data_IF_659088629162
#
_entry.id   IF_659088629162
#
_cell.length_a   1.000
_cell.length_b   1.000
_cell.length_c   1.000
_cell.angle_alpha   90.00
_cell.angle_beta   90.00
_cell.angle_gamma   90.00
#
_symmetry.space_group_name_H-M   'P 1'
#
loop_
_entity.id
_entity.type
_entity.pdbx_description
1 polymer ?
#
# COMPACT_ATOMS: atom_id res chain seq x y z
N UNK A 1 -73.65 -23.05 -35.59
CA UNK A 1 -74.37 -23.91 -34.94
C UNK A 1 -74.19 -24.74 -34.46
N UNK A 2 -74.16 -25.92 -33.78
CA UNK A 2 -74.71 -27.48 -33.78
C UNK A 2 -73.73 -28.72 -34.06
N UNK A 3 -73.28 -29.74 -33.18
CA UNK A 3 -73.38 -29.97 -31.81
C UNK A 3 -72.21 -30.92 -31.41
N UNK A 4 -71.86 -31.05 -30.45
CA UNK A 4 -71.90 -32.10 -29.46
C UNK A 4 -71.65 -33.90 -30.48
N UNK A 5 -70.40 -34.11 -29.64
CA UNK A 5 -70.48 -35.45 -28.08
C UNK A 5 -70.14 -36.88 -29.05
N UNK A 6 -69.62 -38.15 -28.36
CA UNK A 6 -69.65 -39.15 -28.33
C UNK A 6 -68.53 -40.30 -28.87
N UNK A 7 -68.16 -40.68 -28.91
CA UNK A 7 -67.98 -42.25 -27.31
C UNK A 7 -66.86 -42.74 -27.23
N UNK A 8 -65.97 -43.12 -27.02
CA UNK A 8 -65.99 -43.33 -25.36
C UNK A 8 -66.24 -45.12 -25.12
N UNK A 9 -64.93 -45.98 -24.92
CA UNK A 9 -64.86 -47.10 -24.24
C UNK A 9 -63.63 -47.65 -23.55
N UNK A 10 -63.37 -47.75 -22.46
CA UNK A 10 -63.05 -48.93 -21.48
C UNK A 10 -61.86 -49.60 -21.91
N UNK A 11 -61.09 -50.35 -20.50
CA UNK A 11 -61.71 -50.10 -19.02
C UNK A 11 -60.12 -50.53 -18.14
N UNK A 12 -60.55 -50.22 -17.16
CA UNK A 12 -59.28 -50.22 -15.74
C UNK A 12 -59.82 -52.33 -15.48
N UNK A 13 -58.64 -52.04 -13.90
CA UNK A 13 -58.71 -51.81 -12.52
C UNK A 13 -57.74 -51.56 -12.60
N UNK A 14 -57.68 -51.83 -10.74
CA UNK A 14 -58.30 -52.00 -9.53
C UNK A 14 -57.41 -50.92 -8.51
N UNK A 15 -58.12 -50.83 -7.16
CA UNK A 15 -57.90 -50.15 -5.69
C UNK A 15 -56.18 -50.17 -5.38
N UNK A 16 -56.08 -49.98 -4.18
CA UNK A 16 -56.41 -48.70 -3.29
C UNK A 16 -56.19 -48.80 -2.09
N UNK A 17 -56.71 -47.68 -1.11
CA UNK A 17 -56.24 -47.08 0.57
C UNK A 17 -54.80 -46.14 0.46
N UNK A 18 -55.09 -45.21 0.93
CA UNK A 18 -55.56 -44.73 2.11
C UNK A 18 -54.32 -45.20 3.54
N UNK A 19 -54.06 -44.15 4.37
CA UNK A 19 -54.69 -43.04 5.16
C UNK A 19 -52.86 -42.20 4.88
N UNK A 20 -52.66 -40.63 5.67
CA UNK A 20 -53.51 -39.96 5.58
C UNK A 20 -53.05 -38.91 6.52
N UNK A 21 -52.29 -37.62 6.67
CA UNK A 21 -52.32 -36.78 7.50
C UNK A 21 -52.55 -35.42 7.24
N UNK A 22 -52.84 -34.12 7.57
CA UNK A 22 -53.74 -33.33 6.87
C UNK A 22 -52.97 -32.07 8.50
N UNK A 23 -52.69 -30.84 7.27
CA UNK A 23 -52.53 -29.60 7.61
C UNK A 23 -52.58 -28.77 6.15
N UNK A 24 -52.91 -27.52 6.12
CA UNK A 24 -54.20 -26.75 6.87
C UNK A 24 -53.95 -25.06 6.68
N UNK A 25 -54.32 -23.86 6.28
CA UNK A 25 -54.21 -22.63 6.09
C UNK A 25 -53.60 -22.16 4.76
N UNK A 26 -54.99 -22.13 4.19
CA UNK A 26 -55.36 -20.82 3.95
C UNK A 26 -54.86 -19.84 3.54
N UNK A 27 -54.81 -18.99 2.24
CA UNK A 27 -53.63 -17.99 2.18
C UNK A 27 -54.50 -16.78 1.97
N UNK A 28 -53.92 -15.67 3.45
CA UNK A 28 -54.02 -14.40 3.35
C UNK A 28 -53.24 -13.10 2.94
N UNK A 29 -53.64 -13.19 1.96
CA UNK A 29 -53.10 -11.22 1.33
C UNK A 29 -52.53 -10.31 2.19
N UNK A 30 -51.95 -10.58 3.13
CA UNK A 30 -52.05 -9.21 4.18
C UNK A 30 -50.51 -7.93 3.95
N UNK A 31 -50.69 -6.96 3.37
CA UNK A 31 -49.20 -6.45 3.08
C UNK A 31 -48.74 -6.16 4.20
N UNK A 32 -47.26 -6.22 4.74
CA UNK A 32 -46.72 -5.67 5.37
C UNK A 32 -45.48 -5.08 4.79
N UNK A 33 -45.38 -3.78 5.33
CA UNK A 33 -44.02 -3.21 5.32
C UNK A 33 -42.88 -3.68 5.98
N UNK A 34 -41.82 -4.23 5.24
CA UNK A 34 -40.83 -4.79 6.52
C UNK A 34 -39.61 -3.76 5.88
N UNK A 35 -39.37 -2.92 6.88
CA UNK A 35 -37.89 -1.84 6.65
C UNK A 35 -36.78 -2.51 6.83
N UNK A 36 -36.03 -2.90 5.82
CA UNK A 36 -34.82 -2.86 5.98
C UNK A 36 -33.32 -2.51 6.66
N UNK A 37 -33.21 -2.09 8.02
CA UNK A 37 -32.81 -1.26 8.14
C UNK A 37 -30.95 -0.79 7.75
N UNK A 38 -30.57 0.28 6.78
CA UNK A 38 -29.34 0.53 6.85
C UNK A 38 -28.78 0.70 8.42
N UNK A 39 -27.55 0.12 8.29
CA UNK A 39 -26.90 0.65 9.94
C UNK A 39 -25.73 1.77 9.65
N UNK A 40 -26.75 3.07 9.74
CA UNK A 40 -25.94 4.19 9.58
C UNK A 40 -25.10 4.18 11.18
N UNK A 41 -23.87 3.97 10.82
CA UNK A 41 -22.72 4.48 12.19
C UNK A 41 -22.66 5.47 12.28
N UNK A 42 -23.17 6.31 12.66
CA UNK A 42 -23.11 7.65 13.41
C UNK A 42 -21.79 7.40 14.03
N UNK A 43 -20.88 7.86 13.81
CA UNK A 43 -19.33 7.42 14.58
C UNK A 43 -19.78 9.31 15.11
N UNK A 44 -19.72 9.33 16.47
CA UNK A 44 -19.64 10.83 17.22
C UNK A 44 -18.78 11.87 17.49
N UNK A 45 -18.58 12.95 17.00
CA UNK A 45 -17.46 14.06 17.24
C UNK A 45 -17.69 13.80 18.51
N UNK A 46 -16.63 14.24 19.23
CA UNK A 46 -16.11 14.63 20.30
C UNK A 46 -14.65 15.32 20.34
N UNK A 47 -15.25 16.92 20.50
CA UNK A 47 -14.18 17.63 20.44
C UNK A 47 -13.20 17.71 21.82
N UNK A 48 -12.23 17.80 21.45
CA UNK A 48 -11.42 18.18 23.28
C UNK A 48 -10.31 19.46 22.34
N UNK A 49 -10.40 19.84 23.12
CA UNK A 49 -9.96 21.34 22.22
C UNK A 49 -8.20 21.98 22.87
N UNK A 50 -8.05 22.41 22.34
CA UNK A 50 -6.53 23.44 22.00
C UNK A 50 -5.32 22.77 21.92
N UNK A 51 -4.80 23.04 20.77
CA UNK A 51 -3.27 22.22 20.42
C UNK A 51 -2.94 23.27 18.99
N UNK A 52 -2.85 24.66 19.45
CA UNK A 52 -2.67 25.41 18.17
C UNK A 52 -1.77 25.33 17.30
N UNK A 53 -1.50 24.79 16.40
CA UNK A 53 -0.11 24.74 15.22
C UNK A 53 -0.54 24.39 13.81
N UNK A 54 -1.30 25.29 13.18
CA UNK A 54 -2.08 25.32 11.89
C UNK A 54 -0.58 24.72 11.32
N UNK A 55 -0.30 24.58 10.48
CA UNK A 55 0.55 23.99 9.51
C UNK A 55 0.18 23.18 8.44
N UNK A 56 -0.27 23.67 7.28
CA UNK A 56 -0.79 23.85 6.20
C UNK A 56 -0.24 23.01 5.23
N UNK A 57 -0.09 21.61 5.09
CA UNK A 57 0.58 21.09 4.03
C UNK A 57 0.13 21.52 2.38
N UNK A 58 0.34 22.05 1.60
CA UNK A 58 0.32 22.40 0.23
C UNK A 58 1.38 21.13 -0.48
N UNK A 59 0.51 19.98 -0.72
CA UNK A 59 1.19 19.10 -1.81
C UNK A 59 1.01 20.09 -2.96
N UNK A 60 1.45 20.87 -3.63
CA UNK A 60 1.71 21.33 -4.64
C UNK A 60 2.05 20.97 -6.00
N UNK A 61 1.45 19.88 -6.37
CA UNK A 61 1.51 19.34 -7.48
C UNK A 61 1.49 20.01 -9.14
N UNK A 62 2.22 20.69 -9.96
CA UNK A 62 2.42 21.56 -11.50
C UNK A 62 2.81 20.60 -12.06
N UNK A 63 2.06 20.68 -13.34
CA UNK A 63 2.37 20.51 -14.54
C UNK A 63 2.74 21.37 -15.09
N UNK A 64 3.73 21.55 -15.75
CA UNK A 64 3.94 22.75 -16.88
C UNK A 64 4.02 21.75 -18.55
N UNK A 65 3.71 22.89 -19.51
CA UNK A 65 3.63 22.09 -21.32
C UNK A 65 3.90 23.71 -21.48
N UNK A 66 4.61 24.00 -21.10
CA UNK A 66 5.13 25.70 -22.32
C UNK A 66 5.81 24.97 -23.19
N UNK A 67 4.64 24.56 -24.41
CA UNK A 67 4.41 25.68 -25.55
C UNK A 67 3.65 25.03 -26.56
N UNK A 68 2.39 25.49 -26.52
CA UNK A 68 1.58 25.49 -27.29
C UNK A 68 1.65 25.16 -28.91
N UNK A 69 2.86 25.24 -29.38
CA UNK A 69 2.82 25.51 -31.23
C UNK A 69 3.84 24.57 -31.36
N UNK A 70 4.97 23.17 -30.28
CA UNK A 70 5.32 22.31 -30.80
C UNK A 70 4.47 20.70 -31.34
N UNK A 71 5.31 20.28 -32.56
CA UNK A 71 5.05 19.53 -33.20
C UNK A 71 5.87 17.95 -32.44
N UNK A 72 6.51 18.35 -31.07
CA UNK A 72 7.38 17.55 -30.51
C UNK A 72 7.22 16.63 -29.50
N UNK A 73 7.20 15.70 -29.42
CA UNK A 73 6.64 14.12 -29.12
C UNK A 73 7.26 14.12 -27.66
N UNK A 74 6.95 13.70 -26.82
CA UNK A 74 7.21 13.24 -25.07
C UNK A 74 7.30 12.04 -25.85
N UNK A 75 8.15 11.24 -25.14
CA UNK A 75 8.33 9.56 -24.90
C UNK A 75 8.26 8.85 -23.40
N UNK A 76 7.06 7.96 -23.24
CA UNK A 76 6.87 7.69 -21.89
C UNK A 76 7.17 6.34 -22.09
N UNK A 77 8.32 5.44 -21.72
CA UNK A 77 8.10 4.15 -21.40
C UNK A 77 7.12 3.28 -20.10
N UNK A 78 6.81 2.53 -20.62
CA UNK A 78 6.18 1.68 -19.66
C UNK A 78 6.13 0.35 -19.30
N UNK A 79 6.15 -0.68 -18.50
CA UNK A 79 6.31 -1.84 -18.30
C UNK A 79 5.29 -2.53 -18.60
N UNK A 80 4.88 -3.32 -19.16
CA UNK A 80 3.29 -4.19 -19.82
C UNK A 80 3.73 -5.70 -19.86
N UNK A 81 2.57 -6.47 -19.83
CA UNK A 81 2.40 -8.09 -20.02
C UNK A 81 1.59 -8.29 -20.84
N UNK A 82 2.37 -9.14 -21.94
CA UNK A 82 1.32 -9.43 -23.03
C UNK A 82 0.85 -10.79 -22.73
N UNK A 83 -0.49 -11.25 -23.30
CA UNK A 83 -0.95 -12.51 -23.30
C UNK A 83 -1.30 -13.29 -24.64
N UNK A 84 -0.63 -13.14 -25.26
CA UNK A 84 -1.47 -13.81 -26.41
C UNK A 84 -1.69 -14.93 -26.71
N UNK A 85 -1.46 -15.64 -26.07
CA UNK A 85 -2.19 -17.03 -26.12
C UNK A 85 -3.78 -16.59 -25.87
N UNK A 86 -4.45 -16.15 -24.67
CA UNK A 86 -5.85 -15.62 -24.80
C UNK A 86 -6.14 -14.96 -25.92
N UNK A 87 -5.39 -14.10 -26.62
CA UNK A 87 -5.70 -12.98 -27.43
C UNK A 87 -5.85 -14.08 -28.80
N UNK A 88 -5.37 -14.71 -29.07
CA UNK A 88 -5.35 -15.86 -30.29
C UNK A 88 -6.68 -16.68 -30.41
N UNK A 89 -7.31 -16.65 -29.35
CA UNK A 89 -8.65 -17.21 -29.09
C UNK A 89 -9.61 -16.41 -29.98
N UNK A 90 -9.46 -15.06 -30.35
CA UNK A 90 -10.54 -14.11 -30.58
C UNK A 90 -10.81 -14.42 -31.90
N UNK A 91 -9.76 -15.13 -32.88
CA UNK A 91 -9.90 -15.35 -34.18
C UNK A 91 -11.17 -16.33 -34.51
N UNK A 92 -10.92 -17.77 -33.57
CA UNK A 92 -12.36 -18.53 -33.66
C UNK A 92 -13.87 -17.99 -33.03
N UNK A 93 -13.74 -17.08 -32.40
CA UNK A 93 -14.94 -16.37 -32.14
C UNK A 93 -15.68 -15.21 -33.10
N UNK A 94 -14.77 -14.57 -33.66
CA UNK A 94 -14.70 -13.84 -34.87
C UNK A 94 -15.42 -14.60 -36.33
N UNK A 95 -14.82 -15.49 -36.26
CA UNK A 95 -14.95 -16.72 -37.44
C UNK A 95 -16.56 -17.44 -37.41
N UNK A 96 -16.61 -17.75 -36.13
CA UNK A 96 -17.99 -17.60 -35.78
C UNK A 96 -19.21 -16.59 -36.31
N UNK A 97 -18.55 -15.77 -36.07
CA UNK A 97 -19.69 -14.78 -36.41
C UNK A 97 -19.81 -14.57 -37.29
N UNK A 98 -18.50 -13.92 -38.51
CA UNK A 98 -19.02 -13.95 -39.74
C UNK A 98 -19.06 -15.27 -40.30
N UNK A 99 -19.00 -16.78 -39.70
CA UNK A 99 -19.66 -17.53 -40.55
C UNK A 99 -21.72 -17.72 -40.09
N UNK A 100 -21.84 -17.06 -39.04
CA UNK A 100 -23.57 -16.48 -38.63
C UNK A 100 -23.83 -15.11 -40.08
N UNK A 101 -23.00 -14.57 -39.57
CA UNK A 101 -23.62 -13.20 -40.69
C UNK A 101 -23.11 -14.08 -42.77
N UNK A 102 -22.68 -15.00 -42.84
CA UNK A 102 -22.43 -15.60 -44.55
C UNK A 102 -21.43 -14.85 -44.58
N UNK A 103 -20.66 -14.33 -44.00
CA UNK A 103 -19.14 -13.79 -45.07
C UNK A 103 -17.78 -14.30 -44.41
N UNK A 104 -16.93 -14.15 -45.77
CA UNK A 104 -15.54 -15.24 -45.81
C UNK A 104 -14.78 -15.08 -44.35
N UNK A 105 -14.44 -16.61 -43.73
CA UNK A 105 -13.43 -16.96 -42.69
C UNK A 105 -11.79 -15.67 -42.80
N UNK A 106 -11.50 -15.10 -41.85
CA UNK A 106 -10.71 -14.51 -41.59
C UNK A 106 -9.37 -15.39 -41.05
N UNK A 107 -7.99 -15.17 -41.39
CA UNK A 107 -7.07 -15.79 -41.28
C UNK A 107 -6.33 -14.59 -40.28
N UNK A 108 -5.11 -15.20 -39.57
CA UNK A 108 -4.34 -14.77 -38.32
C UNK A 108 -3.04 -14.09 -39.21
N UNK A 109 -2.82 -12.59 -39.25
CA UNK A 109 -2.06 -11.88 -39.49
C UNK A 109 -0.42 -11.95 -38.59
N UNK A 110 0.47 -11.97 -38.56
CA UNK A 110 0.99 -12.14 -37.50
C UNK A 110 2.14 -10.49 -37.51
N UNK A 111 2.01 -9.54 -38.56
CA UNK A 111 2.95 -8.52 -39.02
C UNK A 111 1.46 -7.40 -37.99
N UNK A 112 -0.14 -7.80 -38.52
CA UNK A 112 -0.88 -7.09 -37.61
C UNK A 112 -0.83 -7.61 -35.69
N UNK A 113 -0.62 -8.62 -35.63
CA UNK A 113 -0.27 -8.99 -34.24
C UNK A 113 0.58 -8.36 -33.33
N UNK A 114 1.71 -7.66 -33.74
CA UNK A 114 2.66 -6.75 -33.40
C UNK A 114 2.02 -5.32 -33.58
N UNK A 115 1.02 -5.10 -34.54
CA UNK A 115 0.77 -3.57 -34.42
C UNK A 115 0.16 -3.56 -33.19
N UNK A 116 -1.11 -4.84 -33.42
CA UNK A 116 -1.78 -4.93 -32.20
C UNK A 116 -1.46 -4.44 -30.63
N UNK A 117 -0.43 -5.72 -30.61
CA UNK A 117 0.15 -5.53 -29.06
C UNK A 117 0.96 -4.05 -29.20
N UNK A 118 1.34 -3.68 -29.83
CA UNK A 118 2.07 -1.76 -29.58
C UNK A 118 0.77 -0.87 -29.44
N UNK A 119 -0.50 -1.02 -29.96
CA UNK A 119 -1.96 -0.41 -30.42
C UNK A 119 -2.42 -0.55 -28.75
N UNK A 120 -2.33 -2.24 -28.08
CA UNK A 120 -2.65 -2.29 -27.05
C UNK A 120 -2.01 -1.73 -25.58
N UNK A 121 -0.70 -1.80 -26.00
CA UNK A 121 0.16 -0.44 -24.94
C UNK A 121 0.16 0.82 -25.52
N UNK A 122 -0.38 1.41 -26.23
CA UNK A 122 -0.86 2.93 -26.97
C UNK A 122 -1.90 3.23 -25.77
N UNK A 123 -3.36 2.09 -25.92
CA UNK A 123 -4.16 2.73 -25.22
C UNK A 123 -4.57 2.51 -23.69
N UNK A 124 -3.10 1.70 -23.48
CA UNK A 124 -3.51 2.00 -21.69
C UNK A 124 -2.99 3.53 -21.62
N UNK A 125 -1.72 4.21 -22.11
CA UNK A 125 -1.95 5.77 -22.14
C UNK A 125 -3.10 6.62 -22.09
N UNK A 126 -3.91 6.49 -23.68
CA UNK A 126 -4.42 7.09 -24.26
C UNK A 126 -5.91 6.35 -24.98
N UNK A 127 -7.04 5.67 -24.17
CA UNK A 127 -8.20 5.08 -24.81
C UNK A 127 -8.64 5.51 -25.74
N UNK A 128 -8.31 5.82 -27.06
CA UNK A 128 -8.71 6.30 -28.07
C UNK A 128 -8.86 5.13 -29.36
N UNK A 129 -9.44 6.05 -30.54
CA UNK A 129 -9.50 5.11 -31.52
C UNK A 129 -7.84 6.49 -32.56
N UNK A 130 -7.37 7.24 -32.03
CA UNK A 130 -6.41 7.78 -32.32
C UNK A 130 -5.40 7.65 -31.40
N UNK A 131 -3.87 7.93 -31.82
CA UNK A 131 -2.48 7.15 -31.43
C UNK A 131 -2.02 8.56 -30.17
N UNK A 132 -1.74 7.92 -29.25
CA UNK A 132 -1.26 8.69 -27.93
C UNK A 132 -0.08 10.10 -28.70
N UNK A 133 0.44 10.06 -29.61
CA UNK A 133 1.02 10.99 -30.81
C UNK A 133 0.13 11.74 -31.28
N UNK A 134 -1.06 11.98 -31.38
CA UNK A 134 -2.01 12.62 -32.21
C UNK A 134 -2.74 11.98 -33.40
N UNK A 135 -1.43 11.09 -33.94
CA UNK A 135 -2.01 10.03 -35.07
C UNK A 135 -3.26 9.16 -35.02
N UNK A 136 -4.19 9.28 -36.16
CA UNK A 136 -5.14 7.77 -36.31
C UNK A 136 -4.13 6.18 -35.99
N UNK A 137 -5.12 5.05 -35.77
CA UNK A 137 -5.05 4.32 -35.57
C UNK A 137 -4.27 3.17 -36.42
N UNK A 138 -4.90 3.70 -37.71
CA UNK A 138 -4.49 3.15 -38.78
C UNK A 138 -2.57 3.35 -38.86
N UNK A 139 -1.99 4.46 -38.91
CA UNK A 139 -0.66 4.18 -38.57
C UNK A 139 0.65 3.49 -37.83
N UNK A 140 -0.26 2.63 -37.32
CA UNK A 140 0.25 1.68 -36.39
C UNK A 140 0.55 0.50 -37.41
N UNK A 141 -0.47 0.13 -38.34
CA UNK A 141 -0.16 -0.90 -39.47
C UNK A 141 0.92 -0.62 -40.15
N UNK A 142 1.29 -2.27 -40.88
CA UNK A 142 2.29 -2.09 -41.82
C UNK A 142 2.35 -1.88 -42.91
N UNK A 143 3.33 -1.10 -43.84
CA UNK A 143 2.77 -0.90 -45.21
C UNK A 143 2.44 -2.33 -46.12
N UNK A 144 1.49 -1.90 -46.71
CA UNK A 144 0.66 -3.02 -47.65
C UNK A 144 -0.75 -3.36 -47.33
N UNK A 145 -1.33 -2.99 -46.37
CA UNK A 145 -2.72 -3.12 -45.90
C UNK A 145 -3.46 -1.78 -46.90
N UNK A 146 -4.56 -2.25 -47.51
CA UNK A 146 -5.50 -1.56 -48.36
C UNK A 146 -7.05 -1.14 -47.46
N UNK A 147 -7.01 -2.06 -46.73
CA UNK A 147 -8.51 -1.68 -46.22
C UNK A 147 -8.21 -2.26 -44.44
N UNK A 148 -8.48 -1.47 -43.87
CA UNK A 148 -7.96 -1.85 -42.37
C UNK A 148 -9.35 -1.28 -41.55
N UNK A 149 -9.26 -1.89 -39.75
CA UNK A 149 -10.43 -1.96 -39.04
C UNK A 149 -9.52 -1.64 -37.85
N UNK A 150 -10.21 -1.17 -36.97
CA UNK A 150 -9.55 -1.37 -35.47
C UNK A 150 -11.16 -1.95 -34.57
N UNK A 151 -10.90 -2.62 -33.49
CA UNK A 151 -11.66 -2.26 -32.39
C UNK A 151 -10.93 -2.72 -31.30
N UNK A 152 -11.29 -1.50 -30.11
CA UNK A 152 -10.58 -1.21 -28.94
C UNK A 152 -11.59 -1.81 -28.04
N UNK A 153 -10.91 -2.49 -26.41
CA UNK A 153 -11.68 -2.89 -25.33
C UNK A 153 -10.65 -2.99 -24.28
N UNK A 154 -11.13 -2.68 -22.57
CA UNK A 154 -10.11 -2.42 -21.85
C UNK A 154 -11.25 -3.30 -20.64
N UNK A 155 -10.62 -2.91 -19.48
CA UNK A 155 -11.24 -3.96 -18.11
C UNK A 155 -10.52 -3.55 -17.17
N UNK A 156 -11.01 -3.10 -15.75
CA UNK A 156 -10.18 -3.75 -14.69
C UNK A 156 -10.88 -4.87 -14.21
N UNK A 157 -9.48 -5.54 -14.15
CA UNK A 157 -8.98 -6.91 -13.41
C UNK A 157 -8.34 -7.63 -15.24
N UNK A 158 -8.66 -9.36 -15.08
CA UNK A 158 -8.00 -9.86 -15.83
C UNK A 158 -9.20 -10.73 -16.99
N UNK A 159 -10.00 -9.94 -17.72
CA UNK A 159 -10.60 -10.33 -19.30
C UNK A 159 -9.87 -11.13 -19.70
N UNK A 160 -10.73 -11.95 -20.53
CA UNK A 160 -10.70 -13.22 -21.20
C UNK A 160 -11.23 -12.78 -23.00
N UNK A 161 -10.60 -13.56 -23.73
CA UNK A 161 -11.00 -13.70 -25.22
C UNK A 161 -12.83 -13.32 -25.27
N UNK A 162 -13.40 -14.13 -24.54
CA UNK A 162 -14.90 -14.75 -24.64
C UNK A 162 -15.45 -13.45 -24.20
N UNK A 163 -15.00 -12.70 -23.28
CA UNK A 163 -15.53 -11.48 -22.51
C UNK A 163 -15.26 -10.48 -23.81
N UNK A 164 -14.02 -10.25 -24.00
CA UNK A 164 -13.57 -9.17 -24.84
C UNK A 164 -14.49 -9.34 -26.24
N UNK A 165 -14.36 -10.10 -26.75
CA UNK A 165 -15.51 -10.37 -28.00
C UNK A 165 -17.09 -9.77 -27.81
N UNK A 166 -17.80 -10.36 -26.60
CA UNK A 166 -18.74 -10.35 -26.17
C UNK A 166 -19.33 -8.98 -25.94
N UNK A 167 -18.13 -7.85 -25.64
CA UNK A 167 -17.69 -6.55 -25.66
C UNK A 167 -18.20 -6.13 -27.06
N UNK A 168 -17.57 -6.53 -28.24
CA UNK A 168 -17.17 -5.96 -29.40
C UNK A 168 -18.31 -6.81 -30.28
N UNK A 169 -18.92 -7.84 -30.07
CA UNK A 169 -20.41 -8.26 -30.69
C UNK A 169 -21.67 -8.09 -30.10
N UNK A 170 -21.83 -6.71 -29.32
CA UNK A 170 -22.43 -6.26 -28.49
C UNK A 170 -22.46 -4.98 -28.73
N UNK A 171 -21.60 -4.12 -29.42
CA UNK A 171 -21.44 -2.97 -30.05
C UNK A 171 -21.47 -2.99 -31.79
N UNK A 172 -22.67 -2.77 -32.28
CA UNK A 172 -22.36 -2.40 -33.78
C UNK A 172 -21.63 -2.37 -34.76
N UNK A 173 -20.85 -0.84 -34.26
CA UNK A 173 -19.78 -0.14 -34.93
C UNK A 173 -18.72 -1.23 -34.56
N UNK A 174 -18.10 -1.98 -33.75
CA UNK A 174 -17.48 -3.45 -33.46
C UNK A 174 -17.66 -4.19 -33.56
N UNK A 175 -18.95 -4.50 -34.17
CA UNK A 175 -19.50 -6.10 -34.64
C UNK A 175 -19.30 -5.65 -36.13
N UNK A 176 -19.97 -4.50 -36.98
CA UNK A 176 -19.79 -3.95 -38.01
C UNK A 176 -18.13 -4.71 -38.93
N UNK A 177 -17.20 -4.19 -38.20
CA UNK A 177 -15.47 -4.82 -38.58
C UNK A 177 -15.71 -6.22 -38.57
N UNK A 178 -16.41 -6.75 -37.25
CA UNK A 178 -16.35 -8.35 -37.48
C UNK A 178 -16.78 -8.87 -38.91
N UNK A 179 -17.75 -8.46 -39.26
CA UNK A 179 -18.38 -8.86 -40.17
C UNK A 179 -18.32 -8.12 -41.67
N UNK A 180 -17.12 -7.38 -41.64
CA UNK A 180 -16.33 -6.62 -43.04
C UNK A 180 -16.08 -7.45 -43.52
N UNK A 181 -17.09 -7.75 -45.20
CA UNK A 181 -16.29 -8.75 -46.32
C UNK A 181 -14.92 -8.19 -46.72
N UNK A 182 -14.43 -6.67 -47.01
CA UNK A 182 -13.47 -5.99 -47.11
C UNK A 182 -12.08 -7.42 -46.35
N UNK A 183 -12.41 -7.20 -45.10
CA UNK A 183 -11.16 -8.26 -44.78
C UNK A 183 -10.98 -9.49 -44.94
N UNK A 184 -9.52 -9.83 -44.88
CA UNK A 184 -9.42 -11.31 -45.03
C UNK A 184 -8.69 -11.79 -44.19
N UNK A 185 -7.87 -10.65 -43.25
CA UNK A 185 -7.04 -11.03 -42.71
C UNK A 185 -7.18 -10.44 -41.11
N UNK A 186 -6.84 -10.94 -39.98
CA UNK A 186 -7.09 -9.99 -38.65
C UNK A 186 -5.74 -10.25 -37.57
N UNK A 187 -5.76 -9.72 -36.44
CA UNK A 187 -4.81 -9.62 -35.27
C UNK A 187 -5.99 -9.69 -34.10
N UNK A 188 -5.49 -9.95 -32.59
CA UNK A 188 -5.90 -9.74 -31.71
C UNK A 188 -4.80 -9.36 -30.80
N UNK A 189 -5.04 -8.66 -29.88
CA UNK A 189 -4.02 -8.21 -28.67
C UNK A 189 -4.36 -8.09 -27.66
N UNK A 190 -3.38 -8.73 -26.52
CA UNK A 190 -4.26 -8.41 -24.84
C UNK A 190 -2.74 -7.80 -24.25
N UNK A 191 -2.87 -7.10 -23.57
CA UNK A 191 -1.45 -6.06 -22.79
C UNK A 191 -2.38 -5.73 -21.64
N UNK A 192 -0.92 -6.30 -20.51
CA UNK A 192 -2.32 -6.32 -19.00
C UNK A 192 -0.64 -5.12 -18.33
N UNK A 193 -1.31 -3.94 -17.72
CA UNK A 193 -0.49 -2.71 -17.39
C UNK A 193 -1.40 -3.21 -15.80
N UNK A 194 -0.45 -3.26 -14.86
CA UNK A 194 -1.00 -3.49 -13.59
C UNK A 194 -2.32 -4.14 -13.01
N UNK A 195 -3.00 -3.63 -12.86
CA UNK A 195 -4.60 -4.23 -12.89
C UNK A 195 -5.71 -4.13 -13.74
N UNK A 196 -5.34 -3.80 -14.87
CA UNK A 196 -6.04 -3.55 -16.23
C UNK A 196 -5.44 -3.89 -17.86
N UNK A 197 -6.93 -5.10 -17.65
CA UNK A 197 -6.04 -5.91 -19.56
C UNK A 197 -6.44 -4.34 -20.47
N UNK A 198 -5.94 -4.53 -21.13
CA UNK A 198 -6.03 -3.83 -22.77
C UNK A 198 -5.77 -4.87 -23.86
N UNK A 199 -7.50 -4.19 -24.66
CA UNK A 199 -7.63 -5.42 -25.68
C UNK A 199 -7.55 -4.60 -27.08
N UNK A 200 -6.84 -4.81 -28.04
CA UNK A 200 -7.20 -4.44 -29.10
C UNK A 200 -7.00 -5.55 -30.06
N UNK A 201 -8.35 -5.14 -31.32
CA UNK A 201 -8.93 -6.19 -32.40
C UNK A 201 -8.30 -5.47 -33.69
N UNK A 202 -7.32 -5.80 -34.60
CA UNK A 202 -6.87 -5.15 -36.00
C UNK A 202 -7.27 -5.92 -37.07
N UNK A 203 -8.14 -5.50 -38.28
CA UNK A 203 -8.70 -6.14 -39.75
C UNK A 203 -7.77 -5.37 -41.01
N UNK A 204 -7.47 -6.60 -41.90
CA UNK A 204 -6.78 -6.13 -42.79
C UNK A 204 -7.15 -6.70 -43.81
N UNK A 205 -6.93 -6.30 -45.12
CA UNK A 205 -6.44 -6.78 -45.95
C UNK A 205 -5.01 -6.06 -47.48
N UNK A 206 -4.42 -6.93 -47.73
CA UNK A 206 -4.25 -8.67 -48.03
C UNK A 206 -3.88 -9.46 -46.56
N UNK A 207 -4.08 -10.49 -46.45
CA UNK A 207 -3.11 -11.48 -45.02
C UNK A 207 -1.49 -11.16 -45.89
N UNK A 208 -0.53 -10.71 -44.71
CA UNK A 208 0.50 -10.84 -45.15
C UNK A 208 1.29 -12.30 -44.98
N UNK A 209 0.53 -12.66 -44.20
CA UNK A 209 0.61 -14.19 -44.07
C UNK A 209 1.90 -14.90 -43.44
N UNK A 210 2.58 -14.13 -42.52
CA UNK A 210 3.72 -14.36 -41.57
C UNK A 210 3.06 -15.38 -40.66
N UNK A 211 3.97 -16.72 -41.03
CA UNK A 211 3.40 -18.00 -40.19
C UNK A 211 4.24 -17.95 -38.99
N UNK A 212 3.84 -17.26 -37.79
CA UNK A 212 4.55 -17.22 -36.55
C UNK A 212 4.18 -18.65 -35.44
N UNK A 213 5.10 -18.84 -35.15
CA UNK A 213 5.56 -20.23 -34.41
C UNK A 213 5.57 -20.22 -33.09
N UNK A 214 5.78 -19.15 -32.67
CA UNK A 214 6.10 -18.59 -31.34
C UNK A 214 5.03 -17.38 -30.79
N UNK A 215 4.61 -17.60 -29.61
CA UNK A 215 3.52 -16.63 -29.25
C UNK A 215 4.16 -15.84 -28.62
N UNK A 216 4.01 -14.13 -28.51
CA UNK A 216 4.31 -13.10 -28.08
C UNK A 216 3.90 -12.78 -26.65
N UNK A 217 4.07 -13.84 -26.10
CA UNK A 217 3.85 -13.34 -24.41
C UNK A 217 4.87 -13.02 -23.37
N UNK A 218 4.94 -12.18 -21.93
CA UNK A 218 6.20 -11.82 -21.39
C UNK A 218 6.10 -10.52 -21.32
N UNK A 219 6.54 -10.14 -19.94
CA UNK A 219 6.40 -9.11 -19.62
C UNK A 219 7.89 -7.84 -20.39
N UNK A 220 7.30 -6.70 -20.95
CA UNK A 220 8.03 -5.67 -21.81
C UNK A 220 8.06 -4.66 -21.52
N UNK A 221 9.37 -3.65 -21.58
CA UNK A 221 8.93 -2.46 -21.92
C UNK A 221 8.69 -1.46 -23.37
N UNK A 222 7.53 -0.94 -23.33
CA UNK A 222 7.01 -0.33 -24.35
C UNK A 222 7.11 1.24 -24.15
N UNK A 223 8.27 1.72 -25.23
CA UNK A 223 8.12 3.31 -25.63
C UNK A 223 6.92 3.72 -26.52
N UNK A 224 6.50 4.77 -25.98
CA UNK A 224 5.20 4.97 -26.71
C UNK A 224 5.77 6.68 -26.75
N UNK A 225 5.40 6.98 -28.05
CA UNK A 225 5.48 8.82 -28.40
C UNK A 225 4.03 9.09 -27.68
N UNK A 226 3.88 10.31 -27.35
CA UNK A 226 2.87 11.40 -26.96
C UNK A 226 3.04 12.70 -26.88
N UNK A 227 1.67 13.05 -27.23
CA UNK A 227 1.90 14.77 -27.98
C UNK A 227 1.29 15.26 -26.64
N UNK A 228 2.24 16.37 -26.36
CA UNK A 228 1.28 17.48 -25.46
C UNK A 228 0.20 17.25 -24.85
N UNK A 229 -0.65 17.81 -25.67
CA UNK A 229 -1.96 17.73 -25.16
C UNK A 229 -2.66 16.38 -24.92
N UNK A 230 -2.04 15.16 -24.98
CA UNK A 230 -2.46 13.97 -24.70
C UNK A 230 -2.00 13.08 -23.69
N UNK A 231 -0.65 14.04 -22.60
CA UNK A 231 -0.10 13.92 -21.53
C UNK A 231 -0.72 14.28 -20.86
N UNK A 232 -1.00 13.59 -19.50
CA UNK A 232 -1.51 14.26 -18.19
C UNK A 232 -1.29 13.40 -16.84
N UNK A 233 -0.18 13.74 -16.82
CA UNK A 233 0.96 13.25 -15.99
C UNK A 233 0.45 13.74 -14.82
N UNK A 234 0.84 13.43 -13.23
CA UNK A 234 0.62 13.08 -11.72
C UNK A 234 1.89 12.51 -11.47
N UNK A 235 2.27 12.87 -10.06
CA UNK A 235 3.19 11.83 -9.15
C UNK A 235 1.90 11.05 -8.15
N UNK A 236 1.89 9.58 -8.50
CA UNK A 236 1.44 8.53 -7.27
C UNK A 236 2.30 8.30 -6.15
N UNK A 237 3.25 8.62 -6.34
CA UNK A 237 4.21 8.54 -4.60
C UNK A 237 5.32 9.51 -4.88
N UNK A 238 5.36 10.35 -3.30
CA UNK A 238 6.55 11.30 -3.55
C UNK A 238 7.16 10.90 -1.76
N UNK A 239 7.99 12.36 -1.82
CA UNK A 239 8.29 12.30 -0.47
C UNK A 239 7.23 12.99 0.20
N UNK A 240 7.29 12.68 2.12
CA UNK A 240 5.90 13.56 2.64
C UNK A 240 6.88 14.57 3.65
N UNK A 241 6.21 16.00 3.87
CA UNK A 241 6.59 16.18 5.00
C UNK A 241 7.41 15.68 6.13
N UNK A 242 7.51 15.05 6.57
CA UNK A 242 7.56 14.04 7.56
C UNK A 242 8.68 12.96 7.78
N UNK A 243 9.00 12.78 6.08
CA UNK A 243 10.00 11.93 6.12
C UNK A 243 11.08 11.66 6.79
N UNK A 244 11.97 10.67 7.51
CA UNK A 244 13.30 10.78 8.39
C UNK A 244 14.35 11.01 7.53
N UNK A 245 15.00 11.72 8.20
CA UNK A 245 16.55 11.82 7.25
C UNK A 245 16.76 10.26 7.13
N UNK A 246 17.48 10.31 6.03
CA UNK A 246 17.96 8.70 5.43
C UNK A 246 17.37 7.58 4.73
N UNK A 247 16.23 7.77 4.81
CA UNK A 247 14.85 7.30 4.38
C UNK A 247 14.85 7.81 2.81
N UNK A 248 14.43 6.62 2.05
CA UNK A 248 14.10 6.99 0.94
C UNK A 248 12.95 6.85 0.09
N UNK A 249 12.37 7.21 -0.67
CA UNK A 249 10.93 7.40 -1.41
C UNK A 249 11.10 7.00 -2.82
N UNK A 250 10.49 6.23 -3.70
CA UNK A 250 10.50 5.47 -4.57
C UNK A 250 9.33 6.75 -5.48
N UNK A 251 9.63 7.68 -6.18
CA UNK A 251 8.93 8.40 -7.01
C UNK A 251 8.29 7.71 -8.12
N UNK A 252 6.84 7.69 -8.74
CA UNK A 252 6.31 7.39 -9.31
C UNK A 252 5.48 8.43 -10.14
N UNK A 253 5.82 8.19 -11.85
CA UNK A 253 4.53 9.53 -12.47
C UNK A 253 3.70 8.41 -12.80
N UNK A 254 2.65 9.21 -12.79
CA UNK A 254 1.57 8.64 -13.40
C UNK A 254 0.66 9.34 -14.94
N UNK A 255 0.58 8.71 -15.77
CA UNK A 255 -0.49 9.48 -17.13
C UNK A 255 -1.65 8.82 -16.66
N UNK A 256 -2.39 10.16 -16.70
CA UNK A 256 -3.92 9.11 -16.67
C UNK A 256 -4.77 9.23 -17.60
N UNK A 257 -5.87 8.19 -17.61
CA UNK A 257 -6.42 7.77 -19.40
C UNK A 257 -7.60 9.12 -19.28
N UNK A 258 -7.50 9.85 -20.30
CA UNK A 258 -8.43 10.55 -20.12
C UNK A 258 -10.08 10.23 -20.25
N UNK A 259 -9.83 9.36 -20.91
CA UNK A 259 -11.78 8.97 -20.50
C UNK A 259 -11.90 8.22 -19.59
N UNK A 260 -11.21 7.45 -19.41
CA UNK A 260 -11.11 6.45 -18.10
C UNK A 260 -10.10 7.19 -16.42
N UNK A 261 -10.57 8.66 -16.31
CA UNK A 261 -10.18 9.09 -15.08
C UNK A 261 -9.73 8.49 -13.92
N UNK A 262 -10.01 6.80 -13.70
CA UNK A 262 -10.14 6.16 -12.52
C UNK A 262 -8.67 5.23 -13.21
N UNK A 263 -8.23 4.97 -14.33
CA UNK A 263 -7.01 4.32 -14.80
C UNK A 263 -5.97 5.45 -15.07
N UNK A 264 -4.66 4.71 -14.30
CA UNK A 264 -3.59 5.24 -14.63
C UNK A 264 -2.46 4.63 -14.68
N UNK A 265 -1.55 4.94 -15.78
CA UNK A 265 -0.69 3.81 -15.81
C UNK A 265 0.64 4.94 -15.45
N UNK A 266 1.83 4.36 -14.44
CA UNK A 266 2.92 4.21 -14.02
C UNK A 266 3.78 4.88 -15.35
N UNK A 267 4.11 5.62 -15.37
CA UNK A 267 5.53 5.50 -16.59
C UNK A 267 6.55 5.28 -15.80
N UNK A 268 7.69 4.45 -16.30
CA UNK A 268 8.80 4.35 -15.91
C UNK A 268 9.97 5.49 -15.84
N UNK A 269 10.70 5.60 -14.66
CA UNK A 269 11.74 7.10 -14.58
C UNK A 269 12.57 7.25 -15.16
N UNK A 270 13.06 5.86 -16.32
CA UNK A 270 13.51 6.10 -17.32
C UNK A 270 13.37 6.80 -18.56
N UNK A 271 11.84 7.29 -18.44
CA UNK A 271 11.80 8.36 -19.27
C UNK A 271 11.80 10.02 -18.76
N UNK A 272 12.76 9.90 -17.67
CA UNK A 272 12.38 11.66 -17.14
C UNK A 272 14.15 11.67 -16.95
N UNK A 273 14.12 13.11 -16.88
CA UNK A 273 15.79 13.67 -15.98
C UNK A 273 15.01 14.35 -14.90
N UNK A 274 15.61 14.03 -14.09
CA UNK A 274 15.03 14.15 -12.49
C UNK A 274 15.96 15.06 -11.87
N UNK A 275 15.49 15.73 -11.03
CA UNK A 275 16.64 16.93 -10.07
C UNK A 275 15.36 17.48 -8.84
N UNK A 276 16.61 17.85 -8.21
CA UNK A 276 15.95 18.58 -6.22
C UNK A 276 16.52 19.81 -6.94
N UNK A 277 15.67 20.89 -6.50
CA UNK A 277 16.18 21.99 -6.19
C UNK A 277 17.27 22.56 -4.67
N UNK A 278 17.30 21.28 -3.95
CA UNK A 278 18.07 21.46 -2.99
C UNK A 278 18.73 19.95 -2.28
N UNK A 279 19.73 19.65 -2.81
CA UNK A 279 20.15 18.32 -2.25
C UNK A 279 20.80 18.16 -0.90
N UNK A 280 20.78 19.46 0.11
CA UNK A 280 21.02 19.11 1.15
C UNK A 280 19.59 18.76 2.24
N UNK A 281 18.45 19.05 1.50
CA UNK A 281 17.39 18.75 1.66
C UNK A 281 16.87 17.31 1.52
N UNK A 282 16.84 16.83 0.16
CA UNK A 282 17.08 15.61 -0.27
C UNK A 282 17.39 15.23 -1.55
N UNK A 283 18.20 14.25 -2.00
CA UNK A 283 18.72 14.08 -2.98
C UNK A 283 18.00 13.38 -4.03
N UNK A 284 17.63 13.23 -5.45
CA UNK A 284 17.27 11.98 -6.10
C UNK A 284 18.24 11.56 -7.11
N UNK A 285 17.81 9.67 -7.69
CA UNK A 285 18.57 9.75 -8.40
C UNK A 285 17.64 9.16 -9.64
N UNK A 286 18.71 9.05 -10.59
CA UNK A 286 18.35 8.27 -12.49
C UNK A 286 17.08 7.89 -12.20
N UNK A 287 17.09 6.91 -11.35
CA UNK A 287 15.12 6.18 -10.94
C UNK A 287 14.49 6.33 -10.21
N UNK A 288 14.06 7.87 -10.44
CA UNK A 288 13.69 8.32 -9.64
C UNK A 288 13.76 7.90 -7.89
N UNK A 289 14.39 7.49 -7.50
CA UNK A 289 14.46 7.54 -5.81
C UNK A 289 14.58 8.48 -5.17
N UNK A 290 13.89 9.35 -4.45
CA UNK A 290 14.44 10.54 -3.76
C UNK A 290 15.01 9.96 -2.33
N UNK A 291 16.05 10.71 -1.59
CA UNK A 291 16.35 10.48 -0.24
C UNK A 291 15.87 11.82 0.64
N UNK A 292 16.11 11.39 1.96
CA UNK A 292 15.85 12.51 2.60
C UNK A 292 17.05 12.93 3.32
N UNK A 293 17.70 14.06 3.27
CA UNK A 293 19.26 14.19 3.64
C UNK A 293 18.87 15.41 5.11
N UNK A 294 18.05 16.50 4.85
CA UNK A 294 17.75 17.54 6.13
C UNK A 294 16.55 17.68 6.10
N UNK A 295 16.28 18.81 7.00
CA UNK A 295 15.25 19.54 6.71
C UNK A 295 15.01 20.91 6.29
N UNK A 296 14.28 21.38 5.58
CA UNK A 296 13.73 22.56 4.81
C UNK A 296 13.09 22.43 3.52
N UNK A 297 13.11 23.45 2.51
CA UNK A 297 12.05 23.03 1.57
C UNK A 297 13.49 22.58 0.46
N UNK A 298 12.05 21.68 -0.56
CA UNK A 298 12.83 21.02 -1.66
C UNK A 298 11.52 20.84 -2.92
N UNK A 299 12.17 21.28 -4.00
CA UNK A 299 11.74 20.75 -5.03
C UNK A 299 12.04 19.69 -5.86
N UNK A 300 11.34 18.39 -6.11
CA UNK A 300 11.67 17.39 -6.74
C UNK A 300 10.90 17.69 -8.56
N UNK A 301 11.73 17.71 -9.24
CA UNK A 301 11.22 17.77 -10.63
C UNK A 301 11.74 16.78 -11.42
N UNK A 302 10.73 16.23 -12.20
CA UNK A 302 10.92 15.30 -13.39
C UNK A 302 10.10 15.67 -14.83
N UNK A 303 11.58 16.16 -15.88
CA UNK A 303 11.23 16.28 -17.04
C UNK A 303 11.19 15.72 -17.99
N UNK A 304 10.30 15.10 -19.01
CA UNK A 304 10.29 14.18 -19.80
C UNK A 304 11.97 13.76 -21.15
N UNK A 305 12.34 12.94 -21.23
CA UNK A 305 13.55 12.86 -22.20
C UNK A 305 13.44 13.85 -23.76
N UNK A 306 12.15 13.13 -24.04
CA UNK A 306 12.45 13.94 -25.66
C UNK A 306 11.76 15.37 -25.71
N UNK A 307 11.09 15.68 -24.59
CA UNK A 307 10.45 17.01 -24.22
C UNK A 307 10.37 17.69 -22.89
N UNK A 308 11.70 18.32 -22.92
CA UNK A 308 11.94 18.96 -21.64
C UNK A 308 11.25 20.37 -20.93
N UNK A 309 10.23 20.41 -21.46
CA UNK A 309 9.11 21.71 -21.59
C UNK A 309 7.40 20.98 -20.88
N UNK A 310 7.58 19.40 -20.97
CA UNK A 310 6.80 18.92 -20.23
C UNK A 310 7.44 18.21 -19.04
N UNK A 311 7.07 19.04 -18.32
CA UNK A 311 7.62 18.38 -16.84
C UNK A 311 6.29 18.64 -15.40
N UNK A 312 7.24 17.72 -14.73
CA UNK A 312 5.92 17.46 -13.37
C UNK A 312 6.83 17.74 -12.23
N UNK A 313 6.12 18.71 -11.39
CA UNK A 313 7.33 19.18 -10.22
C UNK A 313 6.08 18.76 -8.99
N UNK A 314 7.25 18.32 -7.69
CA UNK A 314 6.31 18.36 -6.51
C UNK A 314 7.01 19.37 -5.90
N UNK A 315 6.69 19.99 -4.56
CA UNK A 315 7.76 20.94 -3.87
C UNK A 315 7.20 20.09 -2.70
N UNK A 316 8.05 20.01 -1.61
CA UNK A 316 7.89 19.55 -0.34
C UNK A 316 8.98 20.25 0.65
N UNK A 317 7.80 21.12 1.70
CA UNK A 317 8.93 21.40 3.10
C UNK A 317 9.02 19.99 3.59
N UNK A 318 10.01 19.41 4.05
CA UNK A 318 10.50 18.19 4.61
C UNK A 318 11.28 18.80 5.93
N UNK A 319 10.16 18.78 7.13
CA UNK A 319 10.23 19.17 8.18
C UNK A 319 11.58 18.36 9.44
N UNK A 320 11.53 17.10 8.82
CA UNK A 320 12.56 16.18 9.61
C UNK A 320 11.52 15.57 10.26
N UNK A 321 11.49 14.23 10.40
CA UNK A 321 10.61 13.76 11.58
C UNK A 321 10.36 14.24 13.18
N UNK A 322 9.52 14.79 13.59
CA UNK A 322 9.53 15.53 14.68
C UNK A 322 9.67 14.44 15.44
N UNK A 323 9.43 13.37 15.62
CA UNK A 323 9.53 12.05 16.42
C UNK A 323 10.97 11.46 16.82
N UNK A 324 11.88 12.85 16.38
CA UNK A 324 13.21 12.94 17.06
C UNK A 324 13.35 12.25 18.49
N UNK A 325 13.83 11.03 18.39
CA UNK A 325 13.88 10.34 19.93
C UNK A 325 15.00 10.36 21.03
N UNK A 326 13.86 11.90 21.85
CA UNK A 326 14.03 12.92 22.63
C UNK A 326 14.60 11.50 23.84
N UNK A 327 16.24 11.92 24.40
CA UNK A 327 16.72 11.44 25.48
C UNK A 327 15.63 11.80 26.77
N UNK A 328 15.15 10.79 27.87
CA UNK A 328 14.65 10.75 28.62
C UNK A 328 14.12 9.46 29.56
N UNK A 329 13.38 9.96 30.22
CA UNK A 329 12.74 8.74 31.18
C UNK A 329 11.01 9.02 30.00
N UNK A 330 10.92 7.31 30.22
CA UNK A 330 9.47 7.36 29.27
C UNK A 330 9.04 6.38 30.55
N UNK A 331 7.79 6.66 30.82
CA UNK A 331 6.75 5.69 31.39
C UNK A 331 6.05 4.64 29.83
N UNK A 332 6.03 3.27 30.49
CA UNK A 332 5.21 2.52 29.91
C UNK A 332 4.14 1.27 31.19
N UNK A 333 3.52 0.33 30.52
CA UNK A 333 2.67 -0.44 30.87
C UNK A 333 3.46 -0.89 32.12
N UNK A 334 4.30 -1.26 32.39
CA UNK A 334 5.05 -1.69 33.60
C UNK A 334 6.17 -0.88 34.08
N UNK A 335 6.08 0.38 34.19
CA UNK A 335 6.62 1.71 35.03
C UNK A 335 7.08 2.29 34.09
N UNK A 336 8.55 2.55 34.78
CA UNK A 336 9.63 3.33 34.01
C UNK A 336 10.55 3.15 33.27
N UNK A 337 11.41 3.47 32.44
CA UNK A 337 12.53 3.01 31.42
C UNK A 337 13.27 4.35 30.91
N UNK A 338 14.39 4.49 31.11
CA UNK A 338 15.15 5.43 30.14
C UNK A 338 15.55 5.06 28.53
N UNK A 339 15.67 6.00 27.59
CA UNK A 339 16.17 6.34 26.20
C UNK A 339 17.29 6.84 25.96
N UNK A 340 18.33 6.70 25.46
CA UNK A 340 19.15 7.85 24.40
C UNK A 340 19.02 7.67 23.55
N UNK A 341 19.77 8.91 22.88
CA UNK A 341 19.19 9.75 21.66
C UNK A 341 19.47 9.19 20.21
N UNK A 342 19.96 7.77 20.54
CA UNK A 342 20.39 6.80 19.42
C UNK A 342 19.30 5.78 19.38
N UNK A 343 18.18 5.94 20.41
CA UNK A 343 17.25 4.77 20.77
C UNK A 343 17.47 4.00 21.54
N UNK A 344 18.27 3.57 21.59
CA UNK A 344 18.62 2.76 22.59
C UNK A 344 18.11 2.46 23.81
N UNK A 345 18.49 1.61 25.05
CA UNK A 345 17.86 2.27 26.30
C UNK A 345 18.40 1.62 27.62
N UNK A 346 18.76 1.80 28.31
CA UNK A 346 19.22 1.88 30.17
C UNK A 346 18.95 0.13 30.32
N UNK A 347 19.84 -0.30 30.59
CA UNK A 347 19.86 -1.94 31.29
C UNK A 347 21.21 -2.14 32.35
N UNK A 348 20.66 -2.97 33.50
CA UNK A 348 21.54 -2.75 34.79
C UNK A 348 21.85 -1.45 35.25
N UNK A 349 23.19 -0.95 36.10
CA UNK A 349 23.46 -0.16 36.75
C UNK A 349 23.54 1.24 35.84
N UNK A 350 22.90 2.48 35.48
CA UNK A 350 23.18 3.73 35.21
C UNK A 350 23.12 4.91 36.16
N UNK A 351 24.05 5.53 36.03
CA UNK A 351 24.05 6.95 36.48
C UNK A 351 23.78 8.27 35.44
N UNK A 352 21.92 9.06 35.85
CA UNK A 352 21.39 9.71 34.70
C UNK A 352 21.22 10.93 36.19
N UNK A 353 22.02 12.07 35.57
CA UNK A 353 21.80 13.16 36.27
C UNK A 353 22.47 13.43 37.60
N UNK A 354 23.08 12.43 38.11
CA UNK A 354 23.89 12.31 39.07
C UNK A 354 23.18 11.58 40.13
N UNK A 355 22.18 10.84 39.61
CA UNK A 355 21.21 9.73 40.09
C UNK A 355 21.54 8.42 39.41
N UNK A 356 22.00 7.37 40.71
CA UNK A 356 22.11 5.99 40.19
C UNK A 356 20.94 5.20 40.58
N UNK A 357 20.46 4.56 39.15
CA UNK A 357 19.50 3.62 38.76
C UNK A 357 19.81 2.14 38.56
N UNK A 358 18.90 0.98 38.92
CA UNK A 358 18.68 -0.67 38.44
C UNK A 358 17.99 -0.33 37.28
N UNK A 359 18.42 -1.00 36.32
CA UNK A 359 17.36 -1.42 35.13
C UNK A 359 17.49 -2.92 35.17
N UNK A 360 16.40 -3.53 35.08
CA UNK A 360 16.41 -5.26 34.19
C UNK A 360 17.02 -5.70 32.74
N UNK A 361 16.58 -7.05 32.81
CA UNK A 361 17.63 -7.17 31.27
C UNK A 361 16.59 -6.71 30.38
N UNK A 362 14.82 -6.19 30.25
CA UNK A 362 13.93 -6.27 29.58
C UNK A 362 14.52 -4.31 29.86
N UNK A 363 14.65 -3.95 30.50
CA UNK A 363 15.09 -2.01 30.46
C UNK A 363 14.43 -1.09 31.35
N UNK A 364 13.19 -1.71 32.04
CA UNK A 364 12.18 -1.46 33.41
C UNK A 364 13.12 -0.92 34.81
N UNK A 365 13.20 -0.04 34.80
CA UNK A 365 13.72 0.64 36.25
C UNK A 365 12.98 -0.30 37.21
N UNK A 366 14.13 -0.42 38.28
CA UNK A 366 13.59 -1.18 39.49
C UNK A 366 13.36 -0.10 40.83
N UNK A 367 12.70 -0.56 41.33
CA UNK A 367 12.32 0.40 42.95
C UNK A 367 12.48 -0.75 43.81
N UNK A 368 12.62 -0.33 45.43
CA UNK A 368 12.22 -0.99 46.57
C UNK A 368 14.15 -1.93 46.26
N UNK A 369 13.81 -3.12 47.56
CA UNK A 369 14.82 -4.31 47.67
C UNK A 369 15.35 -5.21 46.57
N UNK A 370 16.18 -5.01 45.99
CA UNK A 370 17.22 -5.34 44.68
C UNK A 370 18.32 -6.51 45.20
N UNK A 371 18.65 -7.87 45.04
CA UNK A 371 19.74 -8.43 45.23
C UNK A 371 20.38 -8.71 44.11
N UNK A 372 21.52 -8.04 43.67
CA UNK A 372 22.01 -7.94 42.35
C UNK A 372 23.68 -8.07 43.21
N UNK A 373 24.71 -9.07 42.33
CA UNK A 373 25.45 -9.66 42.29
C UNK A 373 25.81 -10.49 43.89
N UNK A 374 24.90 -10.83 43.98
CA UNK A 374 25.02 -11.38 46.04
C UNK A 374 24.87 -9.98 46.78
N UNK A 375 24.39 -8.67 46.73
CA UNK A 375 24.58 -7.65 47.40
C UNK A 375 23.18 -7.28 47.45
N UNK A 376 23.04 -6.60 48.81
CA UNK A 376 21.32 -6.16 48.89
C UNK A 376 21.53 -4.34 47.85
N UNK A 377 20.56 -3.75 47.24
CA UNK A 377 20.80 -2.73 47.43
C UNK A 377 19.35 -2.15 47.40
N UNK A 378 19.16 -1.19 47.75
CA UNK A 378 17.45 -0.48 48.02
C UNK A 378 17.58 0.84 46.97
N UNK A 379 16.38 0.47 46.35
CA UNK A 379 16.09 1.93 45.49
C UNK A 379 15.13 2.48 46.20
N UNK A 380 15.10 4.20 46.62
CA UNK A 380 13.97 4.36 46.41
C UNK A 380 12.32 4.59 45.39
N UNK A 381 11.30 5.46 46.17
CA UNK A 381 10.55 5.54 44.96
C UNK A 381 10.62 5.88 43.52
N UNK A 382 11.32 6.72 43.55
CA UNK A 382 12.17 7.49 42.28
C UNK A 382 12.74 6.57 42.02
N UNK A 383 12.86 5.88 41.58
CA UNK A 383 14.17 4.60 41.18
C UNK A 383 15.47 4.82 41.60
N UNK A 384 15.95 6.00 42.02
CA UNK A 384 17.37 6.13 42.72
C UNK A 384 17.67 5.31 43.74
N UNK A 385 18.64 5.01 43.74
CA UNK A 385 20.02 4.09 44.75
C UNK A 385 19.77 4.73 46.03
N UNK A 386 19.67 3.94 47.09
CA UNK A 386 20.05 5.17 48.30
C UNK A 386 20.89 4.50 49.51
N UNK A 387 21.88 5.81 49.45
CA UNK A 387 23.52 5.50 50.39
C UNK A 387 22.84 6.01 52.26
N UNK A 388 23.35 5.62 52.70
CA UNK A 388 23.49 5.84 54.03
C UNK A 388 22.50 5.46 55.15
N UNK A 389 21.72 6.04 56.05
CA UNK A 389 20.69 5.25 56.77
C UNK A 389 19.08 5.33 56.02
N UNK A 390 18.45 4.35 55.57
CA UNK A 390 16.88 4.08 55.48
C UNK A 390 16.25 3.80 56.39
N UNK A 391 14.79 4.43 56.64
CA UNK A 391 13.85 3.86 57.03
C UNK A 391 13.19 3.05 56.19
N UNK A 392 12.73 1.97 56.56
CA UNK A 392 11.58 1.15 55.52
C UNK A 392 10.50 0.40 56.05
N UNK A 393 9.87 0.96 56.07
CA UNK A 393 8.37 0.53 57.13
C UNK A 393 8.93 1.24 58.43
N UNK A 394 8.90 0.21 59.76
CA UNK A 394 9.16 0.04 60.93
C UNK A 394 10.61 0.26 60.93
N UNK A 395 11.29 -0.11 60.45
CA UNK A 395 13.10 -0.76 60.64
C UNK A 395 14.04 0.31 60.03
N UNK A 396 14.86 0.42 60.79
CA UNK A 396 16.22 1.41 59.78
C UNK A 396 17.05 0.12 59.29
N UNK A 397 17.66 0.38 58.24
CA UNK A 397 19.08 -0.05 57.03
C UNK A 397 19.70 0.77 57.42
N UNK A 398 20.90 0.45 57.07
CA UNK A 398 22.08 1.59 56.32
C UNK A 398 22.45 0.54 55.28
N UNK A 399 22.87 1.64 54.52
CA UNK A 399 23.54 1.00 52.90
C UNK A 399 25.17 1.85 52.79
N UNK A 400 25.99 1.64 52.48
CA UNK A 400 27.35 2.29 52.25
C UNK A 400 27.03 3.26 50.87
N UNK A 401 28.25 4.04 50.66
CA UNK A 401 28.82 4.95 49.71
C UNK A 401 28.48 4.53 48.28
N UNK A 402 28.99 2.74 47.65
CA UNK A 402 27.95 1.95 46.71
C UNK A 402 27.25 1.74 46.84
N UNK A 403 25.97 2.11 47.89
CA UNK A 403 24.41 1.22 47.78
C UNK A 403 24.40 0.01 48.21
N UNK A 404 25.67 -0.40 48.87
CA UNK A 404 25.16 -2.25 49.43
C UNK A 404 24.94 -1.80 50.84
N UNK A 405 23.89 -2.71 51.23
CA UNK A 405 23.01 -3.11 52.64
C UNK A 405 24.19 -3.25 53.43
N UNK A 406 24.41 -2.73 54.50
CA UNK A 406 25.59 -3.23 55.94
C UNK A 406 24.72 -4.45 56.57
N UNK A 407 25.37 -5.12 57.34
CA UNK A 407 24.83 -6.42 58.48
C UNK A 407 26.04 -6.16 59.35
N UNK A 408 25.83 -6.55 60.65
CA UNK A 408 26.50 -6.47 61.96
C UNK A 408 26.85 -5.49 62.71
N UNK A 409 28.30 -5.32 63.06
CA UNK A 409 28.33 -4.19 63.82
C UNK A 409 29.01 -2.87 62.80
N UNK A 410 28.19 -1.96 62.47
CA UNK A 410 28.53 -0.68 61.75
C UNK A 410 29.14 0.42 63.06
N UNK A 411 29.98 1.10 61.89
CA UNK A 411 30.73 2.45 62.97
C UNK A 411 29.72 3.66 61.89
N UNK A 412 29.19 4.53 62.44
CA UNK A 412 28.99 6.00 61.59
C UNK A 412 29.30 6.79 62.53
N UNK A 413 30.01 8.27 62.13
CA UNK A 413 30.49 9.28 62.80
C UNK A 413 30.86 8.71 63.95
N UNK A 414 31.24 7.99 64.20
CA UNK A 414 31.92 7.41 65.91
C UNK A 414 30.69 6.71 66.88
N UNK A 415 29.61 7.06 66.04
CA UNK A 415 29.00 6.14 67.03
C UNK A 415 28.49 4.43 66.28
N UNK A 416 28.75 3.89 67.50
CA UNK A 416 28.33 1.97 66.79
C UNK A 416 26.88 1.90 67.17
N UNK A 417 26.65 1.24 66.17
CA UNK A 417 25.26 0.71 65.73
C UNK A 417 25.27 -1.31 65.50
N UNK A 418 24.12 -2.07 65.58
CA UNK A 418 24.27 -3.17 65.58
C UNK A 418 22.88 -3.86 64.65
N UNK A 419 23.18 -4.19 63.11
CA UNK A 419 22.44 -4.89 62.25
C UNK A 419 22.04 -6.04 62.26
N UNK A 420 21.27 -6.92 61.84
CA UNK A 420 20.96 -7.95 61.77
C UNK A 420 21.04 -8.89 60.82
N UNK A 421 21.33 -10.04 60.44
CA UNK A 421 21.68 -10.65 59.33
C UNK A 421 20.75 -10.37 58.13
N UNK A 422 19.51 -10.24 58.05
CA UNK A 422 18.74 -8.85 56.93
C UNK A 422 18.85 -7.29 57.00
N UNK A 423 19.80 -6.65 57.65
CA UNK A 423 20.10 -5.53 57.48
C UNK A 423 19.60 -4.68 58.56
N UNK A 424 18.07 -4.75 59.58
CA UNK A 424 18.00 -4.52 59.92
C UNK A 424 18.31 -3.82 61.57
N UNK A 425 18.89 -2.66 61.55
CA UNK A 425 18.93 -2.04 62.95
C UNK A 425 18.43 -2.50 64.21
N UNK A 426 19.04 -3.27 65.19
CA UNK A 426 18.91 -3.54 66.54
C UNK A 426 18.83 -2.38 67.40
N UNK A 427 17.40 -2.35 68.58
CA UNK A 427 17.45 -1.72 69.81
C UNK A 427 17.05 -2.87 70.75
N UNK A 428 17.62 -2.40 72.42
CA UNK A 428 17.70 -3.52 73.29
C UNK A 428 19.07 -4.44 73.38
N UNK A 429 19.05 -4.81 73.96
CA UNK A 429 20.17 -5.85 74.17
C UNK A 429 20.52 -6.49 72.89
N UNK A 430 21.91 -6.38 72.25
CA UNK A 430 22.13 -7.35 71.54
C UNK A 430 23.31 -8.12 72.02
N UNK A 431 23.94 -9.10 71.54
CA UNK A 431 24.85 -10.13 71.55
C UNK A 431 25.80 -10.16 70.51
N UNK A 432 27.50 -9.77 70.77
CA UNK A 432 28.41 -10.25 70.00
C UNK A 432 29.14 -10.76 70.33
N UNK A 433 29.57 -12.28 69.91
CA UNK A 433 30.38 -13.38 70.50
C UNK A 433 29.71 -13.05 72.27
N UNK A 434 31.00 -12.82 72.93
CA UNK A 434 30.84 -13.39 74.55
C UNK A 434 30.51 -11.91 74.92
N UNK A 435 29.75 -10.84 74.05
CA UNK A 435 29.82 -9.41 74.99
C UNK A 435 28.15 -8.83 74.92
N UNK A 436 27.98 -8.51 75.43
CA UNK A 436 26.05 -7.88 75.74
C UNK A 436 26.43 -6.31 75.52
N UNK A 437 25.98 -5.26 74.48
CA UNK A 437 25.86 -4.43 74.49
C UNK A 437 24.52 -3.87 74.28
N UNK A 438 24.28 -2.71 74.83
CA UNK A 438 22.66 -2.15 74.61
C UNK A 438 22.32 -1.06 74.02
N UNK A 439 21.91 -0.87 72.81
CA UNK A 439 21.60 -0.26 71.68
C UNK A 439 19.97 0.47 72.24
N UNK A 440 20.12 2.03 72.42
CA UNK A 440 19.35 2.91 72.69
C UNK A 440 17.84 2.99 71.40
N UNK A 441 17.37 3.70 71.67
CA UNK A 441 15.94 3.86 71.01
C UNK A 441 16.44 4.39 69.46
N UNK A 442 17.41 4.92 69.40
CA UNK A 442 18.31 5.48 68.51
C UNK A 442 18.99 4.84 67.89
N UNK A 443 19.47 3.10 68.18
CA UNK A 443 19.82 2.13 67.81
C UNK A 443 22.03 2.62 67.99
N UNK A 444 22.32 3.55 68.86
CA UNK A 444 23.67 3.72 69.84
C UNK A 444 23.46 2.89 70.35
#
# INVERSE_FOLDING_TARGET
MVSENKTLSTGAPKEGFLVGFALGIVALVLSICCMSATAQLAYADTESAVGTGAYTTSENISVAAEDDSTTALATFTISATNDQKDAREILALVNQARTKAGVGALMWDYELEKAAIQRAAEIAILFSHDRPNGTQCFTAFPSGYYACGENIYASSGNANASSANTSWTNSPGHYANMINGDFTCMAAAKVQVGSFSFWVELFGDPNQGTTATTVLSGTHEYTIEVAPDNAKLSFGTTLKSNTAKGSSVQYTIQNQNTEWSYAKVNILPSSFNWTSSNSGVATIDANGRATAKGAGEVTITAKNKALESLAVSNEVTLTGNPSAVKEGWVHGSKGWWYRYNDGSYAKGFQTIKGATYYFDTNGWMKTGWQKIDNNWYYFKGSGAMATGWQKVGSKWYFMNAEGIMQTGKLIDKGSTYFLDGNGAMKTGWVQQGSDWYYANKSGV
#
